data_IF_432087495965
#
_entry.id   IF_432087495965
#
_cell.length_a   1.000
_cell.length_b   1.000
_cell.length_c   1.000
_cell.angle_alpha   90.00
_cell.angle_beta   90.00
_cell.angle_gamma   90.00
#
_symmetry.space_group_name_H-M   'P 1'
#
loop_
_entity.id
_entity.type
_entity.pdbx_description
1 polymer ?
#
# COMPACT_ATOMS: atom_id res chain seq x y z
N UNK A 1 1.86 -50.96 -9.20
CA UNK A 1 2.40 -50.92 -8.06
C UNK A 1 2.08 -49.66 -6.94
N UNK A 2 1.70 -49.95 -5.72
CA UNK A 2 1.40 -48.63 -5.01
C UNK A 2 2.81 -47.84 -4.76
N UNK A 3 2.70 -46.29 -5.75
CA UNK A 3 4.14 -45.94 -4.67
C UNK A 3 3.61 -45.59 -3.61
N UNK A 4 4.37 -46.16 -2.64
CA UNK A 4 4.16 -45.49 -1.06
C UNK A 4 5.52 -44.61 -0.96
N UNK A 5 5.23 -43.09 -1.08
CA UNK A 5 5.47 -41.84 -0.77
C UNK A 5 6.15 -42.17 0.71
N UNK A 6 7.78 -42.45 0.60
CA UNK A 6 8.52 -42.27 1.74
C UNK A 6 8.32 -41.39 2.58
N UNK A 7 8.14 -40.90 3.78
CA UNK A 7 8.51 -40.11 5.16
C UNK A 7 8.90 -39.01 4.63
N UNK A 8 10.17 -38.86 4.40
CA UNK A 8 11.03 -37.75 4.16
C UNK A 8 10.40 -37.14 2.94
N UNK A 9 9.73 -37.53 1.76
CA UNK A 9 9.16 -36.98 1.01
C UNK A 9 7.89 -36.07 1.19
N UNK A 10 7.22 -37.00 2.43
CA UNK A 10 5.64 -36.11 2.70
C UNK A 10 6.43 -35.25 3.38
N UNK A 11 7.59 -35.43 4.62
CA UNK A 11 8.12 -34.30 4.74
C UNK A 11 8.52 -33.27 4.63
N UNK A 12 9.09 -33.40 3.48
CA UNK A 12 9.63 -32.11 2.53
C UNK A 12 8.44 -31.68 1.53
N UNK A 13 7.32 -32.15 1.43
CA UNK A 13 6.21 -31.80 0.72
C UNK A 13 5.60 -30.51 1.65
N UNK A 14 5.20 -31.20 2.94
CA UNK A 14 4.35 -30.10 4.04
C UNK A 14 5.53 -29.44 4.49
N UNK A 15 6.82 -29.38 4.18
CA UNK A 15 7.50 -27.87 4.57
C UNK A 15 7.33 -27.40 3.87
N UNK A 16 7.60 -27.28 2.11
CA UNK A 16 7.31 -26.79 1.33
C UNK A 16 5.67 -25.66 1.92
N UNK A 17 4.47 -26.28 1.34
CA UNK A 17 2.92 -26.13 2.07
C UNK A 17 3.12 -25.40 3.31
N UNK A 18 4.17 -25.40 4.02
CA UNK A 18 4.14 -24.41 4.98
C UNK A 18 5.01 -23.49 5.32
N UNK A 19 5.55 -23.16 4.01
CA UNK A 19 6.91 -22.05 3.86
C UNK A 19 5.92 -21.09 2.76
N UNK A 20 5.23 -21.67 2.15
CA UNK A 20 4.42 -21.14 1.90
C UNK A 20 3.07 -20.28 2.16
N UNK A 21 2.25 -21.29 2.82
CA UNK A 21 1.38 -20.68 4.08
C UNK A 21 1.89 -19.54 5.10
N UNK A 22 3.40 -19.58 5.61
CA UNK A 22 3.37 -18.47 6.51
C UNK A 22 3.69 -17.36 5.45
N UNK A 23 4.42 -17.64 4.43
CA UNK A 23 4.95 -16.01 3.23
C UNK A 23 3.31 -15.46 3.06
N UNK A 24 2.33 -16.15 2.82
CA UNK A 24 0.89 -15.63 2.28
C UNK A 24 0.59 -14.82 4.00
N UNK A 25 0.65 -15.74 5.04
CA UNK A 25 0.03 -15.19 6.53
C UNK A 25 0.29 -13.45 6.37
N UNK A 26 1.76 -13.96 6.26
CA UNK A 26 2.63 -12.37 6.35
C UNK A 26 2.34 -11.45 5.75
N UNK A 27 2.05 -11.46 3.86
CA UNK A 27 1.40 -10.57 3.46
C UNK A 27 -0.21 -10.16 4.14
N UNK A 28 -0.44 -11.07 4.32
CA UNK A 28 -2.43 -10.59 5.03
C UNK A 28 -1.80 -9.68 5.81
N UNK A 29 -1.10 -10.04 6.85
CA UNK A 29 -0.63 -9.54 8.04
C UNK A 29 -0.25 -7.99 7.72
N UNK A 30 0.76 -7.45 6.93
CA UNK A 30 0.84 -6.51 6.32
C UNK A 30 -0.28 -5.64 5.76
N UNK A 31 -0.97 -6.23 4.83
CA UNK A 31 -2.25 -5.45 3.97
C UNK A 31 -3.20 -5.00 5.28
N UNK A 32 -3.64 -5.73 6.25
CA UNK A 32 -4.10 -5.61 7.84
C UNK A 32 -3.74 -4.51 8.39
N UNK A 33 -2.40 -4.44 8.34
CA UNK A 33 -1.72 -3.24 9.60
C UNK A 33 -2.39 -2.12 8.48
N UNK A 34 -1.75 -1.81 7.45
CA UNK A 34 -1.73 -0.97 6.58
C UNK A 34 -3.60 -0.48 6.73
N UNK A 35 -4.66 -1.30 6.75
CA UNK A 35 -6.16 -0.73 6.51
C UNK A 35 -6.30 -0.24 7.70
N UNK A 36 -5.90 -0.65 9.30
CA UNK A 36 -5.69 -0.65 10.51
C UNK A 36 -5.66 0.85 10.32
N UNK A 37 -3.88 1.32 9.71
CA UNK A 37 -3.18 2.52 10.42
C UNK A 37 -4.13 3.63 9.62
N UNK A 38 -5.02 3.56 8.26
CA UNK A 38 -5.40 4.27 7.49
C UNK A 38 -6.57 4.14 8.31
N UNK A 39 -7.36 3.54 8.44
CA UNK A 39 -9.05 3.94 9.49
C UNK A 39 -8.47 4.52 10.81
N UNK A 40 -7.66 4.47 11.27
CA UNK A 40 -7.20 4.94 12.53
C UNK A 40 -6.82 6.92 11.84
N UNK A 41 -6.24 6.95 11.13
CA UNK A 41 -5.82 8.13 10.13
C UNK A 41 -7.12 8.89 10.05
N UNK A 42 -8.25 8.09 9.25
CA UNK A 42 -9.63 8.84 9.07
C UNK A 42 -10.23 9.17 10.48
N UNK A 43 -10.31 8.12 11.26
CA UNK A 43 -10.96 8.36 12.68
C UNK A 43 -10.17 9.35 13.68
N UNK A 44 -9.27 9.68 13.86
CA UNK A 44 -8.61 10.80 14.21
C UNK A 44 -8.85 12.08 13.64
N UNK A 45 -8.75 11.86 11.84
CA UNK A 45 -9.07 13.49 11.28
C UNK A 45 -10.98 14.09 10.95
N UNK A 46 -11.76 12.80 11.33
CA UNK A 46 -12.76 12.98 11.85
C UNK A 46 -13.38 13.62 12.94
N UNK A 47 -12.39 13.09 13.66
CA UNK A 47 -12.50 13.60 15.79
C UNK A 47 -12.13 14.90 15.60
N UNK A 48 -11.01 15.04 14.43
CA UNK A 48 -10.65 16.80 14.92
C UNK A 48 -11.43 17.68 14.20
N UNK A 49 -12.02 17.30 13.15
CA UNK A 49 -13.65 17.39 12.23
C UNK A 49 -14.60 17.83 13.13
N UNK A 50 -14.83 17.19 14.12
CA UNK A 50 -15.64 17.41 15.23
C UNK A 50 -15.27 18.55 15.84
N UNK A 51 -14.16 18.29 16.49
CA UNK A 51 -13.84 19.36 18.07
C UNK A 51 -13.27 20.47 17.10
N UNK A 52 -12.72 20.95 16.19
CA UNK A 52 -12.28 22.12 15.54
C UNK A 52 -12.81 22.50 14.29
N UNK A 53 -13.80 22.23 14.01
CA UNK A 53 -14.67 22.55 12.75
C UNK A 53 -13.28 21.96 11.26
N UNK A 54 -14.19 22.26 10.39
CA UNK A 54 -13.77 21.61 8.56
C UNK A 54 -12.38 22.49 8.62
N UNK A 55 -12.36 23.68 8.54
CA UNK A 55 -11.55 25.17 8.19
C UNK A 55 -10.51 25.35 9.19
N UNK A 56 -10.57 24.50 10.50
CA UNK A 56 -9.04 24.68 11.35
C UNK A 56 -7.96 23.78 10.88
N UNK A 57 -8.95 22.46 10.18
CA UNK A 57 -8.56 20.92 10.29
C UNK A 57 -7.50 21.30 8.93
N UNK A 58 -8.32 21.95 7.82
CA UNK A 58 -7.91 22.03 6.35
C UNK A 58 -6.45 23.14 6.41
N UNK A 59 -6.61 24.07 7.32
CA UNK A 59 -5.23 24.81 7.78
C UNK A 59 -4.47 23.92 8.05
N UNK A 60 -4.48 23.73 8.80
CA UNK A 60 -3.24 22.58 9.66
C UNK A 60 -2.87 21.72 8.69
N UNK A 61 -3.88 20.92 7.73
CA UNK A 61 -3.24 20.01 6.76
C UNK A 61 -2.48 20.73 5.43
N UNK A 62 -2.71 21.95 5.33
CA UNK A 62 -1.99 22.55 4.26
C UNK A 62 -0.69 22.40 3.93
N UNK A 63 0.01 21.65 3.54
CA UNK A 63 1.46 21.69 3.56
C UNK A 63 1.67 23.35 3.60
N UNK A 64 2.64 23.52 4.55
CA UNK A 64 3.50 24.72 4.73
C UNK A 64 4.53 24.85 3.57
N UNK A 65 4.12 25.41 2.67
CA UNK A 65 5.50 25.70 1.54
C UNK A 65 6.73 25.60 1.73
N UNK A 66 7.13 24.12 1.67
CA UNK A 66 8.49 23.87 1.79
C UNK A 66 8.93 24.91 0.19
N UNK A 67 9.99 25.32 0.73
CA UNK A 67 10.99 26.10 -0.35
C UNK A 67 10.87 25.46 -1.43
N UNK A 68 11.54 26.07 -2.64
CA UNK A 68 11.25 24.75 -3.97
C UNK A 68 12.46 24.05 -3.42
N UNK A 69 11.89 22.66 -2.91
CA UNK A 69 12.44 21.44 -3.25
C UNK A 69 12.34 20.77 -5.13
N UNK A 70 13.31 20.66 -5.47
CA UNK A 70 13.26 20.33 -6.69
C UNK A 70 12.73 19.19 -6.95
N UNK A 71 11.80 18.83 -7.54
CA UNK A 71 10.84 18.18 -7.91
C UNK A 71 11.66 17.28 -9.41
N UNK A 72 12.13 16.13 -9.19
CA UNK A 72 12.15 15.23 -10.72
C UNK A 72 11.68 15.91 -11.95
N UNK A 73 11.86 16.08 -12.88
CA UNK A 73 10.94 16.42 -14.06
C UNK A 73 10.46 15.36 -14.56
N UNK A 74 8.83 15.00 -14.40
CA UNK A 74 7.92 14.20 -14.84
C UNK A 74 8.21 14.76 -16.19
N UNK A 75 9.09 13.91 -17.54
CA UNK A 75 8.66 14.63 -18.55
C UNK A 75 7.34 13.43 -18.90
N UNK A 76 6.18 14.08 -19.14
CA UNK A 76 5.10 12.85 -19.46
C UNK A 76 5.10 14.00 -21.14
N UNK A 77 5.56 12.36 -21.74
CA UNK A 77 4.98 13.07 -23.43
C UNK A 77 3.62 13.45 -23.70
N UNK A 78 3.99 15.07 -24.27
CA UNK A 78 2.67 15.65 -24.69
C UNK A 78 2.04 15.25 -25.88
N UNK A 79 0.71 14.42 -25.87
CA UNK A 79 -0.38 13.88 -26.72
C UNK A 79 -0.87 14.82 -27.39
N UNK A 80 -0.70 16.36 -27.35
CA UNK A 80 -1.01 17.07 -28.23
C UNK A 80 -0.44 17.41 -29.45
N UNK A 81 1.12 17.21 -29.61
CA UNK A 81 1.96 17.56 -30.57
C UNK A 81 1.50 16.39 -31.79
N UNK A 82 0.68 15.79 -31.34
CA UNK A 82 0.49 14.68 -32.60
C UNK A 82 -0.83 15.16 -33.57
N UNK A 83 -1.33 16.28 -33.04
CA UNK A 83 -2.89 16.79 -33.94
C UNK A 83 -2.30 17.93 -34.29
N UNK A 84 -1.47 17.79 -35.64
CA UNK A 84 -0.89 19.08 -36.39
C UNK A 84 -0.27 18.65 -37.59
N UNK A 85 -0.88 17.20 -38.10
CA UNK A 85 0.34 16.85 -39.80
C UNK A 85 -0.85 16.91 -40.27
N UNK A 86 -1.09 17.78 -41.34
CA UNK A 86 -2.14 17.96 -42.25
C UNK A 86 -1.18 18.73 -43.25
#
# INVERSE_FOLDING_TARGET
>A
MKYVLTPEKVADRELGDARLALFQAERQLLEAEMRVDYHRNVLAFLEAISADGVENVAEKQRPQALSPVQRPLRITPDLTALRGAG
#
